data_IF_647980649246
#
_entry.id   IF_647980649246
#
_cell.length_a   1.000
_cell.length_b   1.000
_cell.length_c   1.000
_cell.angle_alpha   90.00
_cell.angle_beta   90.00
_cell.angle_gamma   90.00
#
_symmetry.space_group_name_H-M   'P 1'
#
loop_
_entity.id
_entity.type
_entity.pdbx_description
1 polymer ?
#
# COMPACT_ATOMS: atom_id res chain seq x y z
N UNK A 1 -12.30 -9.40 -16.77
CA UNK A 1 -11.66 -8.97 -15.52
C UNK A 1 -10.86 -7.44 -15.83
N UNK A 2 -11.06 -6.83 -14.84
CA UNK A 2 -10.45 -5.25 -14.78
C UNK A 2 -8.80 -5.75 -14.90
N UNK A 3 -8.18 -4.89 -15.59
CA UNK A 3 -6.50 -4.76 -15.21
C UNK A 3 -6.27 -4.06 -13.71
N UNK A 4 -5.08 -4.46 -13.50
CA UNK A 4 -4.73 -3.77 -12.38
C UNK A 4 -3.17 -3.64 -12.54
N UNK A 5 -3.41 -1.96 -12.32
CA UNK A 5 -1.86 -1.51 -11.89
C UNK A 5 -1.94 -1.06 -10.68
N UNK A 6 -0.09 -1.03 -10.37
CA UNK A 6 0.28 -0.05 -9.13
C UNK A 6 1.43 0.83 -9.42
N UNK A 7 1.22 1.75 -8.81
CA UNK A 7 2.61 3.01 -8.88
C UNK A 7 3.00 3.19 -7.34
N UNK A 8 4.44 3.06 -8.23
CA UNK A 8 5.47 3.32 -6.48
C UNK A 8 6.76 4.41 -7.06
N UNK A 9 6.40 5.28 -6.34
CA UNK A 9 7.54 7.09 -7.16
C UNK A 9 8.21 6.54 -6.27
N UNK A 10 8.53 5.89 -5.11
CA UNK A 10 9.64 6.31 -4.22
C UNK A 10 10.00 4.67 -3.59
N UNK A 11 10.74 3.81 -4.43
CA UNK A 11 10.91 2.36 -4.01
C UNK A 11 11.73 2.66 -2.79
N UNK A 12 12.05 1.05 -2.56
CA UNK A 12 13.34 1.05 -1.50
C UNK A 12 13.45 -0.67 -1.49
N UNK A 13 15.15 -0.52 -1.17
CA UNK A 13 15.56 -1.52 -0.83
C UNK A 13 15.23 -1.74 1.12
N UNK A 14 14.42 -2.89 1.59
CA UNK A 14 13.80 -3.46 2.35
C UNK A 14 15.05 -4.41 2.95
N UNK A 15 15.54 -3.75 3.63
CA UNK A 15 17.32 -4.35 4.65
C UNK A 15 16.81 -5.36 6.22
N UNK A 16 16.27 -6.29 5.88
CA UNK A 16 16.45 -7.01 7.43
C UNK A 16 18.10 -7.26 7.79
N UNK A 17 18.50 -6.78 8.76
CA UNK A 17 19.93 -7.30 9.48
C UNK A 17 19.45 -8.19 10.91
N UNK A 18 19.49 -9.26 10.70
CA UNK A 18 19.40 -10.29 11.77
C UNK A 18 20.96 -10.20 13.09
N UNK A 19 20.87 -9.73 14.36
CA UNK A 19 22.26 -10.08 15.40
C UNK A 19 21.72 -10.47 16.44
N UNK A 20 22.94 -10.76 16.69
CA UNK A 20 22.93 -11.40 18.09
C UNK A 20 22.30 -9.98 19.13
N UNK A 21 23.34 -9.27 18.92
CA UNK A 21 23.13 -7.59 20.29
C UNK A 21 23.55 -6.59 19.60
N UNK A 22 22.89 -5.45 19.54
CA UNK A 22 23.13 -4.15 18.97
C UNK A 22 23.66 -3.51 20.51
N UNK A 23 24.60 -2.83 20.55
CA UNK A 23 24.96 -1.84 21.33
C UNK A 23 25.24 -0.31 20.39
N UNK A 24 24.35 0.82 20.73
CA UNK A 24 24.95 1.96 20.45
C UNK A 24 26.34 2.49 20.50
N UNK A 25 27.37 3.12 19.84
CA UNK A 25 28.41 3.58 19.78
C UNK A 25 29.35 2.79 19.54
N UNK A 26 29.15 1.78 19.62
CA UNK A 26 30.26 0.56 18.92
C UNK A 26 29.92 -0.24 17.55
N UNK A 27 31.15 -0.95 17.45
CA UNK A 27 31.20 -1.79 16.35
C UNK A 27 29.93 -3.06 16.30
N UNK A 28 29.17 -3.08 15.31
CA UNK A 28 28.35 -3.93 15.71
C UNK A 28 28.06 -4.96 14.33
N UNK A 29 28.35 -6.44 14.53
CA UNK A 29 28.34 -7.14 13.14
C UNK A 29 26.97 -7.87 13.24
N UNK A 30 27.00 -8.01 12.23
CA UNK A 30 25.04 -8.32 11.13
C UNK A 30 25.66 -10.20 10.99
N UNK A 31 25.04 -11.04 11.52
CA UNK A 31 24.82 -12.45 11.05
C UNK A 31 24.54 -12.90 10.09
N UNK A 32 23.53 -12.46 9.46
CA UNK A 32 22.34 -12.24 8.46
C UNK A 32 21.50 -11.27 8.02
N UNK A 33 21.70 -11.16 6.50
CA UNK A 33 20.90 -9.59 5.69
C UNK A 33 20.12 -10.65 4.94
N UNK A 34 18.57 -10.06 5.15
CA UNK A 34 17.72 -10.40 3.77
C UNK A 34 17.38 -8.56 3.12
N UNK A 35 17.17 -8.61 1.85
CA UNK A 35 16.91 -7.39 1.01
C UNK A 35 15.76 -8.04 0.06
N UNK A 36 15.17 -7.35 0.20
CA UNK A 36 13.95 -7.24 -0.26
C UNK A 36 13.75 -5.85 -1.33
N UNK A 37 13.25 -6.08 -2.77
CA UNK A 37 12.52 -4.93 -3.41
C UNK A 37 11.45 -4.44 -2.49
N UNK A 38 11.26 -3.34 -2.38
CA UNK A 38 9.41 -2.72 -1.38
C UNK A 38 9.64 -1.35 -2.05
N UNK A 39 8.21 -1.57 -1.48
CA UNK A 39 8.09 0.10 -1.56
C UNK A 39 6.38 -0.85 -2.13
N UNK A 40 5.08 0.52 -1.24
CA UNK A 40 3.97 -0.11 -1.36
C UNK A 40 3.37 -0.97 -2.51
N UNK A 41 3.27 -0.31 -3.36
CA UNK A 41 2.63 -0.31 -5.13
C UNK A 41 3.42 -2.28 -5.43
N UNK A 42 4.66 -1.93 -5.20
CA UNK A 42 5.35 -3.83 -5.08
C UNK A 42 4.94 -4.63 -4.17
N UNK A 43 4.54 -4.46 -3.18
CA UNK A 43 4.13 -5.08 -2.08
C UNK A 43 2.37 -5.24 -2.03
N UNK A 44 1.83 -4.84 -2.83
CA UNK A 44 0.63 -4.76 -3.30
C UNK A 44 0.60 -5.74 -4.69
N UNK A 45 1.23 -5.38 -5.59
CA UNK A 45 1.40 -6.68 -7.00
C UNK A 45 1.69 -7.51 -6.08
N UNK A 46 2.84 -8.14 -5.44
CA UNK A 46 3.34 -9.11 -5.06
C UNK A 46 2.21 -10.13 -3.95
N UNK A 47 1.33 -9.88 -3.19
CA UNK A 47 0.60 -10.02 -2.38
C UNK A 47 -0.93 -10.40 -3.60
N UNK A 48 -0.86 -9.38 -4.73
CA UNK A 48 -2.07 -10.25 -5.86
C UNK A 48 -1.29 -11.55 -6.35
N UNK A 49 -0.28 -11.03 -6.56
CA UNK A 49 0.07 -12.33 -7.55
C UNK A 49 0.46 -13.73 -6.73
N UNK A 50 0.65 -13.71 -5.30
CA UNK A 50 0.50 -15.15 -4.75
C UNK A 50 -0.86 -15.37 -4.76
N UNK A 51 -1.68 -14.88 -4.84
CA UNK A 51 -3.19 -14.98 -4.52
C UNK A 51 -4.02 -15.04 -5.88
N UNK A 52 -2.84 -15.69 -7.18
CA UNK A 52 -3.21 -15.45 -8.36
C UNK A 52 -4.17 -14.82 -9.16
N UNK A 53 -3.56 -13.31 -8.89
CA UNK A 53 -3.85 -11.91 -9.97
C UNK A 53 -2.88 -11.80 -10.03
N UNK A 54 -3.15 -11.01 -11.75
CA UNK A 54 -1.51 -10.81 -12.37
C UNK A 54 -2.15 -8.71 -11.76
N UNK A 55 -1.07 -8.06 -12.06
CA UNK A 55 -0.86 -6.84 -12.08
C UNK A 55 0.62 -6.27 -12.68
N UNK A 56 -0.14 -4.98 -13.47
CA UNK A 56 1.77 -4.37 -13.95
C UNK A 56 1.67 -3.40 -12.57
N UNK A 57 3.24 -3.46 -12.45
CA UNK A 57 3.91 -2.08 -11.13
C UNK A 57 4.52 -1.26 -12.04
N UNK A 58 4.17 -0.54 -12.45
CA UNK A 58 5.00 0.85 -12.07
C UNK A 58 5.91 1.58 -11.32
N UNK A 59 7.07 1.22 -11.89
CA UNK A 59 8.35 1.85 -10.29
C UNK A 59 9.43 2.55 -11.35
N UNK A 60 9.08 3.99 -10.36
CA UNK A 60 10.76 4.34 -10.80
C UNK A 60 11.91 4.10 -10.07
N UNK A 61 12.88 3.79 -10.96
CA UNK A 61 14.03 3.10 -10.20
C UNK A 61 15.61 3.59 -10.95
N UNK A 62 15.86 4.27 -9.54
CA UNK A 62 17.84 4.60 -9.69
C UNK A 62 18.77 3.47 -10.48
N UNK A 63 19.52 4.76 -11.33
CA UNK A 63 20.37 3.74 -12.61
C UNK A 63 21.46 2.95 -11.60
N UNK A 64 21.95 3.93 -10.36
CA UNK A 64 22.88 3.14 -9.91
C UNK A 64 22.84 1.49 -9.56
N UNK A 65 21.37 1.39 -9.04
CA UNK A 65 21.20 0.22 -8.03
C UNK A 65 19.97 -0.83 -8.43
N UNK A 66 19.43 0.11 -9.26
CA UNK A 66 17.93 -0.41 -10.63
C UNK A 66 18.13 -1.87 -10.87
N UNK A 67 19.40 -2.17 -11.45
CA UNK A 67 19.37 -3.45 -12.19
C UNK A 67 19.39 -4.76 -11.25
N UNK A 68 19.77 -4.28 -9.71
CA UNK A 68 19.45 -5.49 -8.52
C UNK A 68 18.15 -5.56 -8.48
N UNK A 69 17.27 -4.05 -8.10
CA UNK A 69 15.96 -3.66 -8.27
C UNK A 69 15.20 -5.25 -9.02
N UNK A 70 14.95 -5.03 -10.37
CA UNK A 70 14.78 -5.67 -11.08
C UNK A 70 14.80 -7.00 -11.10
N UNK A 71 15.85 -7.49 -11.01
CA UNK A 71 16.40 -8.85 -10.48
C UNK A 71 15.13 -9.41 -9.13
N UNK A 72 14.78 -8.51 -8.47
CA UNK A 72 14.35 -9.30 -7.52
C UNK A 72 12.61 -9.41 -8.20
N UNK A 73 12.43 -8.49 -8.75
CA UNK A 73 10.67 -8.28 -9.27
C UNK A 73 10.63 -9.53 -9.71
N UNK A 74 11.90 -9.61 -10.90
CA UNK A 74 11.62 -10.70 -11.68
C UNK A 74 11.84 -12.22 -11.17
N UNK A 75 12.50 -12.58 -9.88
CA UNK A 75 12.39 -13.76 -9.09
C UNK A 75 11.08 -13.78 -8.41
N UNK A 76 10.42 -12.48 -8.01
CA UNK A 76 8.72 -12.69 -7.30
C UNK A 76 7.88 -13.16 -8.85
N UNK A 77 8.60 -13.19 -10.11
CA UNK A 77 7.28 -13.25 -11.32
C UNK A 77 6.62 -12.30 -11.40
N UNK A 78 6.53 -10.77 -11.13
CA UNK A 78 6.15 -9.92 -11.27
C UNK A 78 6.17 -9.22 -12.67
N UNK A 79 5.05 -8.91 -12.61
CA UNK A 79 4.90 -7.80 -14.60
C UNK A 79 5.09 -6.71 -13.91
N UNK A 80 6.27 -5.46 -14.63
CA UNK A 80 6.24 -4.62 -14.01
C UNK A 80 6.79 -3.57 -15.36
N UNK A 81 6.94 -2.60 -15.16
CA UNK A 81 7.39 -1.44 -16.02
C UNK A 81 7.97 -0.61 -15.84
N UNK A 82 9.19 -0.38 -15.38
CA UNK A 82 10.09 0.62 -14.99
C UNK A 82 10.27 2.00 -15.90
N UNK A 83 10.56 2.86 -15.28
CA UNK A 83 11.09 3.97 -15.64
C UNK A 83 12.13 4.39 -14.95
N UNK A 84 13.43 5.04 -15.55
CA UNK A 84 14.67 5.09 -15.32
C UNK A 84 15.35 6.43 -15.09
N UNK A 85 15.90 6.83 -13.67
CA UNK A 85 16.25 8.33 -13.11
C UNK A 85 17.48 7.86 -12.63
N UNK A 86 18.06 9.22 -12.92
CA UNK A 86 19.44 8.99 -12.30
C UNK A 86 19.67 8.86 -10.76
N UNK A 87 20.84 8.01 -10.09
CA UNK A 87 20.55 8.29 -8.65
C UNK A 87 20.60 6.55 -8.07
N UNK A 88 20.32 6.74 -6.70
CA UNK A 88 20.74 5.17 -6.09
C UNK A 88 18.86 5.03 -5.69
N UNK A 89 18.38 4.09 -5.62
CA UNK A 89 17.16 3.42 -4.76
C UNK A 89 17.16 3.67 -3.55
N UNK A 90 16.99 4.42 -2.53
CA UNK A 90 16.84 4.41 -0.77
C UNK A 90 16.97 2.54 -0.44
N UNK A 91 16.99 2.98 0.54
CA UNK A 91 17.28 2.00 1.47
C UNK A 91 16.49 2.21 3.03
N UNK A 92 15.59 0.98 3.19
CA UNK A 92 15.20 0.87 4.64
C UNK A 92 15.79 -0.47 5.58
N UNK A 93 15.93 0.09 6.27
CA UNK A 93 17.44 -0.61 6.96
C UNK A 93 16.67 -1.14 8.25
N UNK A 94 15.76 -1.92 8.54
CA UNK A 94 15.56 -2.62 9.95
C UNK A 94 16.86 -3.80 10.57
N UNK A 95 17.27 -3.49 11.53
CA UNK A 95 18.03 -3.97 13.31
C UNK A 95 16.92 -4.79 13.83
N UNK A 96 17.41 -6.08 13.82
CA UNK A 96 16.69 -7.29 14.64
C UNK A 96 17.50 -7.53 15.31
N UNK A 97 18.35 -6.90 16.82
CA UNK A 97 18.70 -8.02 17.67
C UNK A 97 18.04 -8.60 18.23
N UNK A 98 18.27 -9.78 18.80
CA UNK A 98 17.87 -10.89 19.50
C UNK A 98 17.82 -9.80 20.94
N UNK A 99 18.34 -9.88 21.40
CA UNK A 99 18.20 -9.46 23.00
C UNK A 99 17.76 -7.64 23.29
N UNK A 100 17.07 -7.23 21.73
CA UNK A 100 16.62 -5.84 22.38
C UNK A 100 15.42 -5.43 21.00
N UNK A 101 14.77 -4.87 21.36
CA UNK A 101 13.48 -3.91 20.14
C UNK A 101 14.05 -3.80 18.99
N UNK A 102 13.27 -3.97 17.43
CA UNK A 102 13.96 -3.04 16.54
C UNK A 102 14.05 -2.29 16.12
N UNK A 103 14.96 -1.85 15.46
CA UNK A 103 15.28 -0.07 15.19
C UNK A 103 15.64 -0.02 13.56
N UNK A 104 14.45 0.91 12.94
CA UNK A 104 14.93 0.88 11.96
C UNK A 104 15.23 2.93 11.32
N UNK A 105 15.68 2.35 9.84
CA UNK A 105 16.49 3.69 9.76
C UNK A 105 16.05 3.79 8.44
N UNK A 106 15.45 4.61 7.93
CA UNK A 106 14.87 4.80 6.90
C UNK A 106 15.89 6.08 6.10
N UNK A 107 16.08 5.88 4.68
CA UNK A 107 16.62 6.93 3.80
C UNK A 107 15.55 7.83 3.33
N UNK A 108 15.99 8.70 3.19
CA UNK A 108 15.14 10.02 2.58
C UNK A 108 15.86 10.59 1.57
N UNK A 109 16.27 9.47 0.60
CA UNK A 109 17.59 9.90 -0.69
C UNK A 109 17.24 10.17 -1.61
N UNK A 110 16.06 9.41 -2.05
CA UNK A 110 15.62 9.01 -3.61
C UNK A 110 15.12 10.41 -4.25
N UNK A 111 15.54 10.66 -5.24
CA UNK A 111 14.83 12.08 -6.11
C UNK A 111 14.62 11.55 -7.71
N UNK A 112 13.08 12.41 -7.61
CA UNK A 112 12.30 11.87 -8.92
C UNK A 112 12.21 13.68 -9.84
N UNK A 113 12.44 13.94 -10.80
CA UNK A 113 12.18 15.55 -11.30
C UNK A 113 10.97 15.23 -11.93
N UNK A 114 10.09 16.34 -12.56
CA UNK A 114 8.51 16.09 -13.10
C UNK A 114 8.73 15.71 -14.30
N UNK A 115 10.16 15.91 -14.96
CA UNK A 115 10.32 15.04 -16.42
C UNK A 115 9.86 13.40 -16.46
N UNK A 116 10.76 13.07 -15.23
CA UNK A 116 10.33 11.40 -15.00
C UNK A 116 9.38 10.84 -14.58
N UNK A 117 8.53 11.83 -13.73
CA UNK A 117 6.93 11.72 -13.23
C UNK A 117 6.16 11.84 -14.95
N UNK A 118 6.45 12.72 -15.40
CA UNK A 118 5.62 12.80 -17.39
C UNK A 118 5.84 11.46 -17.90
N UNK A 119 7.33 10.79 -17.93
CA UNK A 119 7.55 9.58 -18.84
C UNK A 119 6.38 8.77 -18.23
N UNK A 120 6.61 8.47 -16.54
CA UNK A 120 5.75 7.41 -15.91
C UNK A 120 4.58 8.06 -16.36
N UNK A 121 4.03 9.04 -16.17
CA UNK A 121 2.08 9.56 -16.81
C UNK A 121 2.03 9.12 -18.12
N UNK A 122 2.91 9.31 -19.07
CA UNK A 122 2.59 8.59 -20.45
C UNK A 122 2.87 6.99 -20.55
N UNK A 123 3.42 6.10 -19.97
CA UNK A 123 3.75 4.92 -19.89
C UNK A 123 2.54 4.25 -19.36
N UNK A 124 1.94 4.91 -18.64
CA UNK A 124 0.33 4.79 -17.68
C UNK A 124 -0.44 4.44 -18.78
N UNK A 125 -0.48 5.81 -19.09
CA UNK A 125 -1.85 6.37 -20.08
C UNK A 125 -1.70 5.52 -21.50
N UNK A 126 -1.02 5.52 -21.65
CA UNK A 126 -0.93 4.53 -22.73
C UNK A 126 -1.17 2.86 -22.96
N UNK A 127 -1.42 2.39 -21.77
CA UNK A 127 -2.10 1.20 -21.58
C UNK A 127 -3.51 1.00 -20.30
N UNK A 128 -3.24 2.37 -19.98
CA UNK A 128 -5.08 2.01 -18.51
C UNK A 128 -5.85 2.74 -19.54
N UNK A 129 -7.20 1.58 -19.11
CA UNK A 129 -8.18 2.31 -19.91
C UNK A 129 -9.66 2.70 -18.84
N UNK A 130 -10.45 2.94 -19.33
CA UNK A 130 -11.57 3.39 -18.55
C UNK A 130 -11.85 2.04 -17.55
N UNK A 131 -12.23 2.21 -16.52
CA UNK A 131 -12.89 0.75 -16.00
C UNK A 131 -11.11 0.67 -14.94
N UNK A 132 -10.48 0.57 -15.30
CA UNK A 132 -9.16 -0.23 -15.29
C UNK A 132 -8.80 0.51 -13.88
N UNK A 133 -8.32 -0.65 -12.40
CA UNK A 133 -8.02 -0.33 -11.26
C UNK A 133 -6.90 -0.07 -11.24
N UNK A 134 -6.45 1.24 -10.50
CA UNK A 134 -4.71 1.46 -9.95
C UNK A 134 -4.99 2.20 -8.67
N UNK A 135 -3.92 1.59 -8.22
CA UNK A 135 -3.29 1.91 -6.61
C UNK A 135 -1.96 2.63 -6.81
N UNK A 136 -2.31 3.61 -6.57
CA UNK A 136 -1.56 4.94 -6.13
C UNK A 136 -0.79 4.76 -4.55
N UNK A 137 -0.27 4.12 -3.96
CA UNK A 137 0.47 3.46 -2.39
C UNK A 137 1.73 4.29 -2.37
N UNK A 138 2.02 4.88 -1.30
CA UNK A 138 3.47 5.13 -0.92
C UNK A 138 4.00 7.03 -0.45
N UNK A 139 4.80 7.14 -0.47
CA UNK A 139 5.37 8.36 -0.26
C UNK A 139 6.17 8.80 -1.24
N UNK A 140 5.55 10.18 -1.82
CA UNK A 140 6.46 11.23 -2.96
C UNK A 140 7.77 11.62 -2.47
N UNK A 141 8.17 11.04 -3.78
CA UNK A 141 10.10 11.37 -3.72
C UNK A 141 10.54 12.69 -3.34
N UNK A 142 11.80 13.49 -3.02
CA UNK A 142 11.90 14.37 -3.21
C UNK A 142 11.93 14.76 -4.59
N UNK A 143 12.02 16.47 -4.64
CA UNK A 143 12.34 16.56 -6.12
C UNK A 143 10.72 17.02 -6.92
N UNK A 144 9.78 15.94 -6.60
CA UNK A 144 8.18 16.58 -7.18
C UNK A 144 7.97 17.12 -6.10
N UNK A 145 6.84 18.40 -6.55
CA UNK A 145 5.98 19.18 -6.22
C UNK A 145 4.57 18.17 -6.03
N UNK A 146 4.03 18.57 -4.83
CA UNK A 146 2.86 17.94 -4.50
C UNK A 146 1.86 18.02 -5.23
N UNK A 147 1.74 19.44 -5.97
CA UNK A 147 1.28 19.79 -7.22
C UNK A 147 1.00 18.65 -8.81
N UNK A 148 2.57 17.88 -8.74
CA UNK A 148 2.46 17.58 -10.22
C UNK A 148 1.80 16.51 -9.94
N UNK A 149 2.03 15.58 -8.61
CA UNK A 149 1.71 14.28 -8.19
C UNK A 149 0.09 14.42 -8.02
N UNK A 150 -0.45 15.31 -7.92
CA UNK A 150 -2.05 15.92 -8.05
C UNK A 150 -2.42 15.60 -9.44
N UNK A 151 -1.35 16.77 -10.24
CA UNK A 151 -1.97 16.53 -11.51
C UNK A 151 -1.58 15.11 -12.32
N UNK A 152 -1.02 14.65 -12.00
CA UNK A 152 -1.31 13.01 -12.41
C UNK A 152 -2.06 12.44 -12.51
N UNK A 153 -2.42 12.20 -10.96
CA UNK A 153 -3.48 11.05 -10.49
C UNK A 153 -4.96 11.85 -10.73
N UNK A 154 -5.17 13.04 -10.76
CA UNK A 154 -6.26 13.79 -11.96
C UNK A 154 -6.53 13.25 -13.62
N UNK A 155 -5.48 13.57 -14.18
CA UNK A 155 -5.25 12.98 -15.15
C UNK A 155 -5.61 11.62 -15.47
N UNK A 156 -5.66 10.77 -14.69
CA UNK A 156 -6.00 9.34 -14.66
C UNK A 156 -7.38 9.05 -14.26
N UNK A 157 -7.53 10.04 -13.33
CA UNK A 157 -9.29 9.97 -13.15
C UNK A 157 -10.05 10.36 -14.25
N UNK A 158 -9.55 11.75 -14.78
CA UNK A 158 -10.00 11.99 -15.97
C UNK A 158 -10.17 10.67 -17.36
N UNK A 159 -9.66 10.30 -17.42
CA UNK A 159 -9.69 9.54 -18.03
C UNK A 159 -10.12 7.66 -17.53
N UNK A 160 -10.90 7.91 -16.76
CA UNK A 160 -12.10 6.97 -16.28
C UNK A 160 -11.04 6.09 -15.87
N UNK A 161 -9.63 6.15 -15.27
CA UNK A 161 -9.28 5.02 -14.28
C UNK A 161 -9.66 5.28 -12.83
N UNK A 162 -10.11 4.00 -12.61
CA UNK A 162 -10.15 4.19 -10.85
C UNK A 162 -9.39 4.03 -9.77
N UNK A 163 -8.65 4.97 -9.26
CA UNK A 163 -7.83 5.83 -8.97
C UNK A 163 -7.90 5.01 -7.06
N UNK A 164 -6.93 4.34 -6.23
CA UNK A 164 -6.85 3.98 -4.94
C UNK A 164 -5.76 4.74 -4.83
N UNK A 165 -5.95 5.82 -3.60
CA UNK A 165 -4.85 6.32 -3.10
C UNK A 165 -4.64 6.15 -1.80
N UNK A 166 -3.31 5.72 -1.12
CA UNK A 166 -2.98 5.31 -0.27
C UNK A 166 -1.23 5.61 0.48
N UNK A 167 -1.87 6.95 0.61
CA UNK A 167 -0.56 8.08 0.87
C UNK A 167 -0.76 8.92 2.07
N UNK A 168 0.36 9.07 2.75
CA UNK A 168 0.39 9.99 3.66
C UNK A 168 1.08 11.56 3.29
N UNK A 169 1.33 11.62 2.26
CA UNK A 169 1.89 12.89 1.22
C UNK A 169 0.88 14.08 1.24
N UNK A 170 -0.43 13.43 1.31
CA UNK A 170 -1.68 14.10 0.69
C UNK A 170 -2.58 14.40 1.81
N UNK A 171 -2.82 16.00 2.12
CA UNK A 171 -3.94 16.04 3.24
C UNK A 171 -5.43 15.86 2.80
N UNK A 172 -6.64 15.78 3.30
CA UNK A 172 -7.72 15.59 2.90
C UNK A 172 -8.36 16.41 1.99
N UNK A 173 -7.39 18.06 1.89
CA UNK A 173 -7.67 19.09 1.14
C UNK A 173 -7.49 18.50 -0.38
N UNK A 174 -6.04 18.26 0.04
CA UNK A 174 -4.98 17.49 -1.79
C UNK A 174 -6.39 16.19 -2.07
N UNK A 175 -6.64 15.29 -1.30
CA UNK A 175 -7.53 14.40 -1.57
C UNK A 175 -8.48 14.97 -2.22
N UNK A 176 -9.50 15.79 -1.53
CA UNK A 176 -10.95 16.60 -2.58
C UNK A 176 -10.43 17.19 -3.44
N UNK A 177 -9.12 17.80 -3.82
CA UNK A 177 -8.68 17.92 -5.14
C UNK A 177 -8.13 17.03 -6.26
N UNK A 178 -7.83 15.94 -5.74
CA UNK A 178 -7.78 14.47 -6.44
C UNK A 178 -9.02 13.44 -6.87
N UNK A 179 -9.98 13.97 -5.86
CA UNK A 179 -11.23 13.39 -5.74
C UNK A 179 -10.82 11.46 -6.81
N UNK A 180 -9.95 10.74 -5.25
CA UNK A 180 -9.88 9.11 -6.05
C UNK A 180 -11.31 8.53 -5.83
N UNK A 181 -11.35 7.46 -6.84
CA UNK A 181 -12.38 6.34 -6.09
C UNK A 181 -12.28 5.65 -4.62
N UNK A 182 -11.25 5.59 -4.27
CA UNK A 182 -11.31 4.80 -2.59
C UNK A 182 -9.62 5.21 -2.34
N UNK A 183 -9.63 6.24 -1.34
CA UNK A 183 -8.93 6.32 -0.51
C UNK A 183 -8.67 4.87 1.25
N UNK A 184 -7.59 4.67 1.82
CA UNK A 184 -7.39 3.79 2.93
C UNK A 184 -6.61 4.09 3.88
N UNK A 185 -7.12 5.28 4.69
CA UNK A 185 -6.29 6.08 6.16
C UNK A 185 -6.73 4.35 7.59
N UNK A 186 -5.86 4.48 8.09
CA UNK A 186 -6.55 3.88 9.09
C UNK A 186 -6.71 4.91 10.67
N UNK A 187 -7.00 4.33 11.53
CA UNK A 187 -7.02 5.01 12.44
C UNK A 187 -6.39 6.37 13.09
N UNK A 188 -4.99 6.27 12.99
CA UNK A 188 -4.44 7.54 13.35
C UNK A 188 -4.25 8.48 12.60
N UNK A 189 -4.10 7.93 11.03
CA UNK A 189 -4.89 9.07 9.83
C UNK A 189 -6.01 9.83 9.72
N UNK A 190 -6.90 8.88 10.07
CA UNK A 190 -8.63 9.58 10.64
C UNK A 190 -8.22 10.54 11.46
N UNK A 191 -7.44 9.78 12.62
CA UNK A 191 -7.70 11.16 13.74
C UNK A 191 -7.17 12.36 13.29
N UNK A 192 -6.07 12.50 12.11
CA UNK A 192 -5.02 13.61 11.75
C UNK A 192 -5.75 14.02 10.37
N UNK A 193 -7.09 13.49 10.38
CA UNK A 193 -7.58 13.84 8.94
C UNK A 193 -9.19 14.92 9.52
N UNK A 194 -9.46 14.41 10.51
CA UNK A 194 -10.69 15.18 11.34
C UNK A 194 -10.47 16.04 12.32
N UNK A 195 -9.48 15.58 13.38
CA UNK A 195 -9.56 15.72 14.31
C UNK A 195 -10.18 15.28 15.81
N UNK A 196 -10.81 14.34 15.36
CA UNK A 196 -11.94 13.53 16.22
C UNK A 196 -11.22 12.60 16.54
N UNK A 197 -11.28 11.88 17.80
CA UNK A 197 -10.81 10.07 17.74
C UNK A 197 -11.91 9.59 17.00
N UNK A 198 -11.51 8.14 17.17
CA UNK A 198 -12.13 6.98 16.64
C UNK A 198 -11.67 6.26 17.85
N UNK A 199 -13.00 5.73 18.57
CA UNK A 199 -12.72 4.56 19.55
C UNK A 199 -13.56 3.21 19.45
N UNK A 200 -14.03 3.16 18.37
CA UNK A 200 -14.87 2.28 18.43
C UNK A 200 -15.28 2.25 16.67
N UNK A 201 -16.27 1.11 16.27
CA UNK A 201 -16.06 0.63 14.68
C UNK A 201 -17.23 1.41 14.09
N UNK A 202 -17.95 2.30 15.02
CA UNK A 202 -18.84 2.93 14.47
C UNK A 202 -18.85 4.12 14.88
N UNK A 203 -17.68 5.15 15.15
CA UNK A 203 -16.96 6.12 15.31
C UNK A 203 -16.56 6.23 14.05
N UNK A 204 -15.74 5.21 13.30
CA UNK A 204 -15.10 4.67 12.12
C UNK A 204 -16.20 4.86 10.93
N UNK A 205 -17.21 4.08 11.46
CA UNK A 205 -18.25 4.56 10.12
C UNK A 205 -18.92 5.95 9.95
N UNK A 206 -18.65 6.64 10.84
CA UNK A 206 -19.27 8.28 10.79
C UNK A 206 -18.20 8.48 9.87
N UNK A 207 -17.00 8.68 10.25
CA UNK A 207 -16.17 9.50 9.99
C UNK A 207 -15.69 8.91 8.33
N UNK A 208 -15.82 7.66 8.05
CA UNK A 208 -15.76 7.16 6.41
C UNK A 208 -17.08 8.20 5.58
N UNK A 209 -18.03 8.27 6.25
CA UNK A 209 -19.42 8.77 6.20
C UNK A 209 -18.78 10.37 5.48
N UNK A 210 -18.54 10.73 6.42
CA UNK A 210 -17.97 12.46 6.85
C UNK A 210 -17.14 12.86 5.36
N UNK A 211 -15.87 11.77 5.44
CA UNK A 211 -14.78 12.55 4.67
C UNK A 211 -15.45 12.05 3.17
N UNK A 212 -16.37 10.77 2.82
CA UNK A 212 -17.21 10.80 1.12
C UNK A 212 -17.78 12.19 1.58
N UNK A 213 -18.93 12.21 2.12
CA UNK A 213 -19.81 14.09 2.19
C UNK A 213 -19.04 15.01 1.93
N UNK A 214 -17.69 14.79 2.45
CA UNK A 214 -16.81 16.26 1.97
C UNK A 214 -15.94 16.33 0.79
N UNK A 215 -16.00 15.09 -0.21
CA UNK A 215 -15.70 15.13 -1.07
C UNK A 215 -14.57 14.81 -1.21
N UNK A 216 -13.65 13.69 -0.17
CA UNK A 216 -12.57 13.63 -0.29
C UNK A 216 -12.25 12.28 -1.04
N UNK A 217 -13.12 11.86 -1.02
CA UNK A 217 -13.05 10.21 -2.55
C UNK A 217 -14.65 9.61 -2.26
N UNK A 218 -14.84 9.06 -3.82
CA UNK A 218 -15.76 8.81 -4.03
C UNK A 218 -16.52 7.28 -2.35
N UNK A 219 -15.25 6.84 -2.21
CA UNK A 219 -15.27 5.59 -1.47
C UNK A 219 -14.65 6.05 -0.21
N UNK A 220 -14.71 5.54 1.35
CA UNK A 220 -13.80 5.88 1.75
C UNK A 220 -13.67 4.21 2.96
N UNK A 221 -12.32 3.70 2.85
CA UNK A 221 -12.30 2.30 3.74
C UNK A 221 -11.48 2.54 5.32
N UNK A 222 -11.80 2.58 5.85
CA UNK A 222 -10.96 2.25 7.61
C UNK A 222 -10.34 1.32 8.02
N UNK A 223 -9.27 0.98 8.11
CA UNK A 223 -8.84 -0.33 8.70
C UNK A 223 -8.37 0.24 10.55
N UNK A 224 -9.10 -0.72 11.16
CA UNK A 224 -9.17 -1.11 12.12
C UNK A 224 -8.40 -1.97 13.19
N UNK A 225 -7.06 -2.03 12.41
CA UNK A 225 -6.16 -3.54 12.68
C UNK A 225 -6.83 -4.56 13.06
N UNK A 226 -6.90 -5.52 14.10
CA UNK A 226 -7.32 -6.26 14.74
C UNK A 226 -8.92 -6.30 15.24
N UNK A 227 -9.11 -5.16 14.99
CA UNK A 227 -10.81 -4.97 15.05
C UNK A 227 -11.78 -5.00 13.62
N UNK A 228 -10.68 -5.39 12.75
CA UNK A 228 -11.52 -5.40 11.31
C UNK A 228 -11.15 -3.95 10.23
N UNK A 229 -12.39 -3.69 9.78
CA UNK A 229 -12.50 -2.61 8.66
C UNK A 229 -13.28 -2.12 8.67
N UNK A 230 -14.04 -0.81 8.30
CA UNK A 230 -15.43 -0.17 7.77
C UNK A 230 -15.12 0.68 5.96
N UNK A 231 -16.33 0.21 6.07
CA UNK A 231 -16.27 0.80 4.42
C UNK A 231 -17.65 2.17 4.07
N UNK A 232 -17.41 2.90 3.63
CA UNK A 232 -19.00 3.69 3.24
C UNK A 232 -18.21 4.50 1.77
N UNK A 233 -19.55 4.38 1.23
CA UNK A 233 -19.91 5.42 -0.03
C UNK A 233 -20.66 6.75 0.58
N UNK A 234 -20.50 6.79 1.71
CA UNK A 234 -21.37 8.18 2.41
C UNK A 234 -23.12 7.89 2.56
N UNK A 235 -23.54 7.17 1.98
CA UNK A 235 -24.85 6.49 2.13
C UNK A 235 -24.87 5.39 2.66
N UNK A 236 -24.22 4.24 3.14
CA UNK A 236 -24.62 3.05 3.02
C UNK A 236 -22.46 3.11 3.96
N UNK A 237 -22.83 2.13 4.91
CA UNK A 237 -21.54 1.85 6.06
C UNK A 237 -21.74 0.38 5.86
N UNK A 238 -20.53 -0.24 5.97
CA UNK A 238 -20.20 -1.68 5.51
C UNK A 238 -19.18 -1.73 7.21
N UNK A 239 -19.64 -2.48 7.97
CA UNK A 239 -18.51 -2.75 9.34
C UNK A 239 -18.73 -4.18 9.32
N UNK A 240 -16.84 -4.60 9.66
CA UNK A 240 -16.72 -6.24 9.23
C UNK A 240 -15.63 -6.32 10.48
N UNK A 241 -15.65 -7.33 11.03
CA UNK A 241 -14.69 -8.21 12.10
C UNK A 241 -13.81 -8.71 11.32
N UNK A 242 -13.01 -9.30 11.87
CA UNK A 242 -11.53 -10.31 11.82
C UNK A 242 -11.54 -11.09 12.74
N UNK A 243 -11.16 -12.27 12.54
CA UNK A 243 -10.29 -13.54 14.29
C UNK A 243 -9.49 -12.45 14.48
N UNK A 244 -9.04 -12.75 16.05
CA UNK A 244 -7.81 -12.04 16.44
C UNK A 244 -6.89 -13.06 16.52
N UNK A 245 -5.49 -12.51 15.88
CA UNK A 245 -4.74 -13.88 16.23
C UNK A 245 -4.19 -13.50 17.56
N UNK A 246 -3.59 -14.66 18.06
CA UNK A 246 -2.87 -14.73 18.96
C UNK A 246 -2.04 -14.14 19.17
N UNK A 247 -0.84 -14.40 18.10
CA UNK A 247 0.85 -13.88 17.97
C UNK A 247 0.51 -13.63 16.44
N UNK A 248 0.46 -12.22 16.08
CA UNK A 248 0.58 -11.56 14.59
C UNK A 248 2.15 -11.92 14.65
N UNK A 249 2.89 -12.54 13.75
CA UNK A 249 4.21 -12.50 13.19
C UNK A 249 4.50 -11.17 12.69
N UNK A 250 4.23 -9.90 11.88
CA UNK A 250 4.38 -8.51 11.71
C UNK A 250 3.37 -7.82 11.53
N UNK A 251 2.82 -6.40 11.87
CA UNK A 251 2.41 -5.73 10.78
C UNK A 251 2.67 -5.23 9.76
N UNK A 252 3.71 -5.31 9.53
CA UNK A 252 4.44 -4.43 7.92
C UNK A 252 3.93 -5.54 6.92
N UNK A 253 3.45 -4.17 5.94
CA UNK A 253 2.86 -4.93 4.79
C UNK A 253 1.08 -5.29 4.50
N UNK A 254 0.56 -5.21 5.98
CA UNK A 254 -0.68 -5.49 6.57
C UNK A 254 -2.14 -4.80 5.68
N UNK A 255 -1.75 -3.20 5.28
CA UNK A 255 -2.47 -2.11 4.56
C UNK A 255 -2.30 -2.08 3.19
N UNK A 256 -0.57 -2.33 2.54
CA UNK A 256 -0.63 -3.29 1.55
C UNK A 256 -1.48 -4.33 0.89
N UNK A 257 -1.43 -5.71 1.91
CA UNK A 257 -2.14 -6.46 1.14
C UNK A 257 -3.64 -6.05 1.77
N UNK A 258 -4.27 -5.42 2.16
CA UNK A 258 -5.39 -5.16 2.44
C UNK A 258 -5.99 -4.79 0.78
N UNK A 259 -4.76 -3.25 0.84
CA UNK A 259 -5.44 -2.91 -0.85
C UNK A 259 -5.63 -4.06 -2.16
N UNK A 260 -4.52 -5.08 -1.92
CA UNK A 260 -4.26 -6.02 -2.57
C UNK A 260 -5.59 -7.18 -2.83
N UNK A 261 -6.18 -7.25 -1.98
CA UNK A 261 -7.71 -7.78 -1.53
C UNK A 261 -8.63 -6.90 -2.14
N UNK A 262 -8.67 -5.44 -1.78
CA UNK A 262 -9.65 -5.14 -2.21
C UNK A 262 -9.59 -5.05 -4.03
N UNK A 263 -8.51 -4.86 -4.64
CA UNK A 263 -8.22 -5.05 -6.11
C UNK A 263 -8.53 -6.25 -6.59
N UNK A 264 -7.99 -7.23 -5.82
CA UNK A 264 -7.96 -8.75 -6.17
C UNK A 264 -9.68 -8.97 -6.25
N UNK A 265 -10.46 -8.17 -5.39
CA UNK A 265 -11.96 -8.56 -5.25
C UNK A 265 -12.74 -7.94 -6.70
N UNK A 266 -12.46 -6.62 -6.18
CA UNK A 266 -13.40 -5.54 -7.66
C UNK A 266 -12.91 -5.73 -8.63
N UNK A 267 -12.11 -6.76 -9.47
CA UNK A 267 -11.23 -6.57 -10.62
C UNK A 267 -12.40 -8.20 -11.19
N UNK A 268 -13.03 -8.59 -10.33
CA UNK A 268 -14.15 -9.59 -10.61
C UNK A 268 -14.78 -9.87 -10.51
N UNK A 269 -15.07 -7.71 -10.67
CA UNK A 269 -16.59 -7.47 -10.11
C UNK A 269 -17.74 -8.17 -8.83
N UNK A 270 -16.73 -8.43 -8.11
CA UNK A 270 -17.58 -8.94 -6.42
C UNK A 270 -18.34 -7.85 -5.96
N UNK A 271 -19.35 -8.31 -5.27
CA UNK A 271 -20.18 -7.09 -3.94
C UNK A 271 -19.15 -6.32 -3.39
N UNK A 272 -19.71 -5.62 -2.59
CA UNK A 272 -19.19 -4.46 -1.60
C UNK A 272 -18.55 -5.25 -0.29
N UNK A 273 -19.71 -6.28 0.05
CA UNK A 273 -19.01 -6.89 1.26
C UNK A 273 -17.92 -8.05 0.99
N UNK A 274 -18.48 -8.78 -0.29
CA UNK A 274 -17.31 -9.56 -0.52
C UNK A 274 -16.05 -9.18 -0.87
N UNK A 275 -15.99 -8.04 -1.48
CA UNK A 275 -14.82 -6.70 -1.85
C UNK A 275 -13.74 -6.37 -0.15
N UNK A 276 -14.50 -6.29 0.93
CA UNK A 276 -14.25 -5.66 2.10
C UNK A 276 -13.70 -6.78 3.08
N UNK A 277 -14.62 -8.12 2.64
CA UNK A 277 -14.41 -9.23 3.75
C UNK A 277 -13.02 -9.89 2.65
N UNK A 278 -12.82 -9.88 1.82
CA UNK A 278 -11.46 -10.03 0.90
C UNK A 278 -10.37 -9.21 1.59
N UNK A 279 -10.28 -8.09 1.58
CA UNK A 279 -9.58 -7.26 1.79
C UNK A 279 -9.24 -7.21 2.92
N UNK A 280 -9.82 -7.24 4.03
CA UNK A 280 -9.73 -7.81 5.24
C UNK A 280 -9.14 -8.79 5.90
N UNK A 281 -9.19 -10.18 5.03
CA UNK A 281 -8.63 -11.05 5.12
C UNK A 281 -7.28 -11.17 4.40
N UNK A 282 -7.08 -10.24 3.25
CA UNK A 282 -5.37 -10.17 2.86
C UNK A 282 -4.49 -9.68 4.27
N UNK A 283 -5.24 -8.45 4.94
CA UNK A 283 -4.56 -7.95 5.86
C UNK A 283 -4.15 -8.83 6.69
N UNK A 284 -5.15 -9.62 7.78
CA UNK A 284 -5.21 -10.35 8.54
C UNK A 284 -4.17 -11.26 8.35
N UNK A 285 -4.45 -12.43 6.92
CA UNK A 285 -3.49 -12.84 6.90
C UNK A 285 -2.07 -12.54 6.42
N UNK A 286 -1.71 -11.80 6.03
CA UNK A 286 -0.34 -10.94 5.84
C UNK A 286 0.34 -10.77 7.59
N UNK A 287 -0.69 -10.69 8.19
CA UNK A 287 0.32 -10.69 10.08
C UNK A 287 0.51 -11.95 9.89
N UNK A 288 0.49 -12.81 9.53
CA UNK A 288 0.57 -14.38 9.94
C UNK A 288 2.60 -14.41 9.07
N UNK A 289 2.57 -13.37 8.13
CA UNK A 289 4.04 -13.73 7.31
C UNK A 289 4.88 -12.65 7.98
N UNK A 290 6.64 -13.08 8.16
CA UNK A 290 7.32 -12.09 8.07
C UNK A 290 7.74 -11.05 7.23
N UNK A 291 7.77 -9.27 7.98
CA UNK A 291 7.96 -8.39 6.89
C UNK A 291 7.15 -8.09 6.69
N UNK A 292 7.44 -7.88 5.02
CA UNK A 292 6.56 -7.04 3.82
C UNK A 292 6.58 -8.45 2.93
N UNK A 293 6.44 -9.87 3.71
CA UNK A 293 5.97 -10.93 2.42
C UNK A 293 4.72 -11.41 2.61
N UNK A 294 4.39 -11.15 1.03
CA UNK A 294 2.74 -11.31 0.85
C UNK A 294 2.15 -12.83 1.45
N UNK A 295 0.67 -12.85 2.05
CA UNK A 295 -0.15 -13.31 2.51
C UNK A 295 -0.43 -14.64 1.78
N UNK A 296 -0.14 -15.79 2.49
CA UNK A 296 -0.57 -17.31 2.25
C UNK A 296 -2.37 -17.04 1.33
N UNK A 297 -2.32 -17.37 0.19
CA UNK A 297 -3.56 -17.86 -0.44
C UNK A 297 -4.56 -18.59 0.65
N UNK A 298 -3.75 -19.64 1.24
CA UNK A 298 -4.93 -20.81 2.06
C UNK A 298 -5.05 -19.67 3.30
N UNK A 299 -3.86 -19.18 4.31
CA UNK A 299 -4.62 -18.26 5.28
C UNK A 299 -5.67 -17.49 4.45
N UNK A 300 -5.27 -16.49 3.61
CA UNK A 300 -6.25 -15.76 3.25
C UNK A 300 -8.02 -16.74 3.44
N UNK A 301 -8.00 -17.57 2.31
CA UNK A 301 -9.38 -17.90 2.50
C UNK A 301 -9.50 -18.95 4.10
N UNK A 302 -8.66 -18.98 4.53
CA UNK A 302 -9.37 -19.42 6.74
C UNK A 302 -9.70 -18.61 7.26
N UNK A 303 -9.13 -17.18 6.77
CA UNK A 303 -9.42 -15.83 7.25
C UNK A 303 -10.37 -15.30 6.89
N UNK A 304 -10.97 -15.49 5.76
CA UNK A 304 -12.07 -15.18 4.88
C UNK A 304 -13.75 -15.98 5.30
N UNK A 305 -13.31 -16.96 6.03
CA UNK A 305 -14.64 -18.18 6.39
C UNK A 305 -14.58 -17.01 7.53
N UNK A 306 -13.83 -16.54 8.58
CA UNK A 306 -14.28 -16.62 9.75
C UNK A 306 -14.03 -14.70 9.75
N UNK A 307 -14.53 -14.20 8.97
CA UNK A 307 -14.96 -12.59 8.52
C UNK A 307 -16.21 -12.37 9.18
N UNK A 308 -16.57 -11.65 10.10
CA UNK A 308 -18.46 -11.54 9.82
C UNK A 308 -18.36 -9.99 9.88
N UNK A 309 -19.77 -9.81 9.16
CA UNK A 309 -20.23 -8.75 9.57
C UNK A 309 -20.68 -8.07 10.54
N UNK A 310 -21.13 -7.02 11.29
CA UNK A 310 -21.70 -6.37 12.84
C UNK A 310 -22.91 -5.54 12.42
#
# INVERSE_FOLDING_TARGET
>A
MKAIYTVTLNPAFDLHYRMTHFEAQKENYVDSILCDAGGKGINISRALKVNGTDSTAFVILGDENGAAFEAQLKRDGLHYAPIHTAGRIRENITLHPADSRETRISLDTFRVTPEILHELEKSVLDVCRAGDLLAFAGRNPKGLEKADVIAFLRRLIANGVRVIVDSNSFTPEDLTEIHPWLIKPNEQEIVSFLGTPVENAQDAANAAAELVKRGVAEEVMISLGGDGAVWSDGQDSLILSVPKLAHPVSTIGAGDSTLAGVLHATARGLDRETVLRTAVSFGTAACMTEGTLPPKAEDVKAVFGQTRVL
#
